data_IF_856605375611
#
_entry.id   IF_856605375611
#
_cell.length_a   1.000
_cell.length_b   1.000
_cell.length_c   1.000
_cell.angle_alpha   90.00
_cell.angle_beta   90.00
_cell.angle_gamma   90.00
#
_symmetry.space_group_name_H-M   'P 1'
#
loop_
_entity.id
_entity.type
_entity.pdbx_description
1 polymer ?
#
# COMPACT_ATOMS: atom_id res chain seq x y z
N UNK A 1 6.86 -21.38 4.17
CA UNK A 1 7.12 -20.35 3.10
C UNK A 1 6.74 -20.33 2.16
N UNK A 2 6.23 -19.30 1.49
CA UNK A 2 5.92 -19.75 -0.13
C UNK A 2 6.54 -20.25 -1.09
N UNK A 3 7.85 -19.87 -0.93
CA UNK A 3 8.92 -21.08 -1.41
C UNK A 3 8.96 -21.81 -0.96
N UNK A 4 9.07 -22.80 -0.12
CA UNK A 4 8.43 -23.91 0.68
C UNK A 4 7.02 -25.10 -0.12
N UNK A 5 6.22 -23.91 -0.62
CA UNK A 5 5.26 -24.61 -0.90
C UNK A 5 4.91 -24.62 -2.47
N UNK A 6 6.44 -24.64 -3.13
CA UNK A 6 6.73 -24.41 -4.81
C UNK A 6 6.02 -23.06 -5.25
N UNK A 7 6.13 -22.27 -4.71
CA UNK A 7 5.79 -20.66 -5.12
C UNK A 7 4.70 -20.19 -5.14
N UNK A 8 4.18 -18.81 -5.00
CA UNK A 8 2.41 -18.45 -5.31
C UNK A 8 1.72 -19.30 -6.39
N UNK A 9 0.91 -19.65 -5.87
CA UNK A 9 -0.19 -21.13 -6.58
C UNK A 9 -1.05 -20.06 -7.88
N UNK A 10 -1.51 -20.57 -8.72
CA UNK A 10 -2.09 -20.06 -9.92
C UNK A 10 -3.18 -19.55 -9.49
N UNK A 11 -4.01 -17.97 -9.63
CA UNK A 11 -4.98 -17.29 -9.57
C UNK A 11 -4.87 -16.72 -8.16
N UNK A 12 -4.12 -16.55 -7.76
CA UNK A 12 -3.38 -15.65 -6.04
C UNK A 12 -3.02 -14.27 -6.62
N UNK A 13 -3.48 -13.47 -5.94
CA UNK A 13 -3.12 -11.92 -5.72
C UNK A 13 -2.34 -12.03 -4.55
N UNK A 14 -0.72 -11.57 -4.39
CA UNK A 14 0.03 -11.55 -3.43
C UNK A 14 -0.22 -9.73 -3.13
N UNK A 15 -0.91 -9.61 -1.81
CA UNK A 15 -0.49 -8.36 -1.23
C UNK A 15 0.44 -8.02 -0.21
N UNK A 16 1.11 -7.49 0.35
CA UNK A 16 1.68 -6.45 1.42
C UNK A 16 1.94 -5.27 1.90
N UNK A 17 2.36 -4.67 3.01
CA UNK A 17 2.72 -3.40 3.19
C UNK A 17 3.98 -3.26 3.44
N UNK A 18 4.35 -2.47 2.57
CA UNK A 18 5.56 -1.38 3.25
C UNK A 18 5.33 -0.28 4.81
N UNK A 19 6.14 -0.66 5.44
CA UNK A 19 6.04 -0.51 6.93
C UNK A 19 6.78 0.71 7.49
N UNK A 20 6.67 1.87 8.00
CA UNK A 20 7.37 2.28 8.89
C UNK A 20 7.94 1.94 9.84
N UNK A 21 9.44 2.45 10.21
CA UNK A 21 10.27 1.80 11.45
C UNK A 21 9.40 1.75 12.52
N UNK A 22 9.48 0.71 13.20
CA UNK A 22 8.48 0.25 14.70
C UNK A 22 9.24 1.04 15.68
N UNK A 23 10.54 1.17 15.86
CA UNK A 23 11.16 2.02 17.27
C UNK A 23 10.89 3.55 16.40
N UNK A 24 11.57 4.10 15.11
CA UNK A 24 12.08 5.59 15.07
C UNK A 24 10.34 6.10 14.05
N UNK A 25 9.10 5.26 13.76
CA UNK A 25 7.91 5.67 12.64
C UNK A 25 8.67 6.45 11.53
N UNK A 26 9.78 5.96 11.22
CA UNK A 26 10.67 6.24 10.01
C UNK A 26 9.70 5.58 8.83
N UNK A 27 9.48 7.26 8.02
CA UNK A 27 9.30 6.64 6.66
C UNK A 27 10.06 7.23 5.07
N UNK A 28 11.19 7.43 5.40
CA UNK A 28 12.35 7.48 4.59
C UNK A 28 12.10 5.87 3.69
N UNK A 29 12.39 6.57 2.41
CA UNK A 29 12.82 5.63 1.62
C UNK A 29 13.56 4.20 1.69
N UNK A 30 14.92 4.92 2.45
CA UNK A 30 15.56 3.31 3.17
C UNK A 30 14.78 2.50 3.73
N UNK A 31 13.99 2.89 4.52
CA UNK A 31 12.96 1.98 5.63
C UNK A 31 11.64 1.70 4.26
N UNK A 32 11.42 1.81 3.81
CA UNK A 32 10.50 1.19 2.44
C UNK A 32 11.96 0.36 1.80
N UNK A 33 12.30 0.71 1.25
CA UNK A 33 13.28 -0.78 0.85
C UNK A 33 13.66 -1.75 1.89
N UNK A 34 14.26 -1.36 3.00
CA UNK A 34 14.22 -2.71 3.77
C UNK A 34 12.67 -3.16 4.71
N UNK A 35 11.63 -2.58 4.46
CA UNK A 35 10.74 -3.39 4.78
C UNK A 35 10.17 -3.96 3.32
N UNK A 36 10.34 -3.78 2.39
CA UNK A 36 10.28 -4.28 0.73
C UNK A 36 11.29 -5.58 0.75
N UNK A 37 12.33 -5.80 0.94
CA UNK A 37 13.26 -6.90 0.60
C UNK A 37 13.04 -7.78 1.98
N UNK A 38 13.09 -7.45 3.22
CA UNK A 38 12.41 -8.45 4.16
C UNK A 38 11.31 -8.67 3.82
N UNK A 39 10.33 -8.17 3.10
CA UNK A 39 9.03 -8.99 2.40
C UNK A 39 9.02 -9.99 1.25
N UNK A 40 9.84 -9.60 0.67
CA UNK A 40 10.24 -10.73 -0.05
C UNK A 40 11.49 -11.90 -0.11
N UNK A 41 12.36 -11.99 1.20
CA UNK A 41 12.90 -12.64 2.11
C UNK A 41 12.41 -13.23 2.94
N UNK A 42 11.35 -13.45 3.68
CA UNK A 42 10.29 -14.04 4.43
C UNK A 42 9.49 -15.02 3.89
N UNK A 43 8.96 -14.41 2.50
CA UNK A 43 8.48 -14.95 1.34
C UNK A 43 8.57 -15.73 0.92
N UNK A 44 9.75 -15.73 0.39
CA UNK A 44 10.93 -16.49 -0.39
C UNK A 44 10.81 -15.80 -1.93
N UNK A 45 10.48 -14.77 -2.28
CA UNK A 45 9.78 -14.37 -4.06
C UNK A 45 10.69 -13.41 -4.14
N UNK A 46 10.85 -13.20 -5.73
CA UNK A 46 11.53 -12.21 -5.90
C UNK A 46 10.68 -10.79 -6.63
N UNK A 47 9.27 -11.31 -6.75
CA UNK A 47 8.47 -10.25 -7.06
C UNK A 47 7.23 -10.25 -5.98
N UNK A 48 6.82 -8.59 -5.64
CA UNK A 48 5.36 -8.61 -4.89
C UNK A 48 4.14 -8.55 -5.54
N UNK A 49 3.47 -8.75 -5.97
CA UNK A 49 2.15 -8.05 -7.22
C UNK A 49 2.04 -6.52 -6.54
N UNK A 50 1.36 -6.53 -4.95
CA UNK A 50 0.89 -5.56 -4.46
C UNK A 50 1.61 -4.73 -3.61
N UNK A 51 2.06 -3.66 -3.09
CA UNK A 51 2.63 -3.30 -1.96
C UNK A 51 2.19 -1.83 -1.92
N UNK A 52 1.21 -1.65 -0.77
CA UNK A 52 0.71 -0.79 -0.11
C UNK A 52 1.26 0.59 0.99
N UNK A 53 1.38 1.56 1.19
CA UNK A 53 2.20 2.32 2.09
C UNK A 53 1.15 2.23 3.16
N UNK A 54 1.82 1.19 4.16
CA UNK A 54 0.69 1.33 5.41
C UNK A 54 0.73 2.87 6.72
N UNK A 55 -0.69 2.95 6.73
CA UNK A 55 -0.54 3.96 7.92
C UNK A 55 0.06 5.37 7.52
N UNK A 56 0.34 6.01 6.27
CA UNK A 56 0.65 7.28 6.36
C UNK A 56 0.25 8.45 7.33
N UNK A 57 -1.05 8.29 7.61
CA UNK A 57 -1.25 9.60 8.32
C UNK A 57 -0.25 9.52 10.08
N UNK A 58 0.94 8.44 10.22
CA UNK A 58 1.79 8.37 11.18
C UNK A 58 2.94 9.57 10.60
N UNK A 59 2.70 10.01 9.04
CA UNK A 59 3.57 11.01 8.79
C UNK A 59 3.23 12.11 7.87
N UNK A 60 3.73 13.04 6.75
CA UNK A 60 3.43 13.91 6.29
C UNK A 60 3.44 13.22 4.63
N UNK A 61 2.29 14.09 3.84
CA UNK A 61 2.28 13.90 2.47
C UNK A 61 3.71 14.27 1.85
N UNK A 62 4.16 15.25 2.24
CA UNK A 62 5.21 15.58 2.08
C UNK A 62 6.66 14.80 1.94
N UNK A 63 6.43 14.33 3.35
CA UNK A 63 7.48 13.56 3.93
C UNK A 63 7.71 12.02 2.60
N UNK A 64 6.10 11.41 2.76
CA UNK A 64 5.98 10.24 1.86
C UNK A 64 6.65 10.62 -0.02
N UNK A 65 6.13 11.96 -0.59
CA UNK A 65 6.27 11.99 -1.83
C UNK A 65 7.42 12.64 -1.86
N UNK A 66 8.36 12.96 -0.84
CA UNK A 66 9.82 13.83 -1.10
C UNK A 66 10.29 12.98 -1.91
N UNK A 67 11.92 13.62 -3.34
CA UNK A 67 12.88 13.12 -3.63
C UNK A 67 13.43 11.82 -2.79
N UNK A 68 13.69 10.73 -3.12
CA UNK A 68 14.35 9.96 -2.33
C UNK A 68 13.35 9.06 -1.28
N UNK A 69 11.78 9.97 -0.69
CA UNK A 69 11.02 9.13 -0.30
C UNK A 69 10.25 8.22 -0.40
N UNK A 70 9.41 7.31 0.11
CA UNK A 70 8.67 6.03 0.12
C UNK A 70 8.08 5.98 -1.25
N UNK A 71 7.41 7.06 -1.67
CA UNK A 71 6.97 6.81 -2.97
C UNK A 71 8.28 6.29 -4.05
N UNK A 72 9.08 7.72 -3.90
CA UNK A 72 10.09 6.94 -5.09
C UNK A 72 10.76 6.05 -5.18
N UNK A 73 11.36 5.06 -3.88
CA UNK A 73 11.65 4.11 -3.89
C UNK A 73 10.60 3.16 -4.45
N UNK A 74 9.32 3.11 -3.72
CA UNK A 74 8.38 1.69 -4.49
C UNK A 74 8.25 2.05 -6.23
N UNK A 75 8.16 3.53 -6.35
CA UNK A 75 8.31 3.34 -8.15
C UNK A 75 9.67 3.07 -8.91
N UNK A 76 11.12 2.94 -8.07
CA UNK A 76 11.64 2.43 -8.84
C UNK A 76 11.94 1.01 -8.77
N UNK A 77 11.40 0.32 -7.79
CA UNK A 77 11.30 -1.37 -7.64
C UNK A 77 10.20 -1.46 -8.60
N UNK A 78 9.31 -0.65 -9.21
CA UNK A 78 8.11 -0.97 -9.79
C UNK A 78 8.82 -1.04 -11.21
N UNK A 79 9.71 -0.38 -11.42
CA UNK A 79 10.23 0.08 -12.73
C UNK A 79 11.44 -1.09 -13.32
N UNK A 80 12.00 -1.54 -11.73
CA UNK A 80 12.90 -2.82 -11.99
C UNK A 80 11.97 -3.84 -11.85
N UNK A 81 10.40 -3.81 -11.92
CA UNK A 81 10.05 -5.39 -11.63
C UNK A 81 9.91 -6.02 -10.22
N UNK A 82 10.49 -5.36 -9.31
CA UNK A 82 10.57 -5.91 -8.13
C UNK A 82 9.21 -6.05 -7.64
N UNK A 83 8.20 -4.91 -7.93
CA UNK A 83 6.51 -4.71 -7.06
C UNK A 83 6.02 -4.83 -8.79
N UNK A 84 4.70 -4.98 -8.49
CA UNK A 84 3.80 -4.44 -9.54
C UNK A 84 2.77 -3.62 -9.25
N UNK A 85 2.81 -3.16 -8.08
CA UNK A 85 1.63 -2.23 -7.92
C UNK A 85 1.76 -1.51 -6.16
N UNK A 86 1.41 -0.25 -6.66
CA UNK A 86 1.96 0.54 -5.54
C UNK A 86 0.18 0.62 -4.95
N UNK A 87 0.37 0.90 -3.87
CA UNK A 87 -1.15 0.76 -3.07
C UNK A 87 -1.22 1.75 -2.06
N UNK A 88 -2.30 2.74 -1.69
CA UNK A 88 -2.08 3.46 0.14
C UNK A 88 -3.03 2.42 1.06
N UNK A 89 -2.56 2.50 2.28
CA UNK A 89 -3.70 1.60 3.49
C UNK A 89 -3.95 2.54 4.88
N UNK A 90 -4.52 3.04 4.83
CA UNK A 90 -5.15 4.43 5.93
C UNK A 90 -6.32 4.83 6.46
N UNK A 91 -5.84 5.29 7.37
CA UNK A 91 -7.51 5.63 7.94
C UNK A 91 -8.23 7.34 7.25
N UNK A 92 -7.47 8.11 7.37
CA UNK A 92 -8.43 9.57 7.34
C UNK A 92 -8.79 9.30 5.73
N UNK A 93 -10.34 9.50 5.46
CA UNK A 93 -10.53 9.36 3.98
C UNK A 93 -9.95 10.34 2.94
N UNK A 94 -10.01 11.98 4.16
CA UNK A 94 -9.61 13.02 3.14
C UNK A 94 -8.02 13.00 2.56
N UNK A 95 -7.13 12.51 3.41
CA UNK A 95 -5.45 12.05 3.02
C UNK A 95 -5.55 11.14 1.99
N UNK A 96 -6.46 9.91 2.04
CA UNK A 96 -6.29 8.76 1.30
C UNK A 96 -6.74 9.53 -0.14
N UNK A 97 -7.57 10.31 -0.65
CA UNK A 97 -8.36 10.68 -1.60
C UNK A 97 -7.27 11.56 -2.07
N UNK A 98 -6.66 12.50 -1.32
CA UNK A 98 -5.23 13.34 -1.72
C UNK A 98 -4.31 12.63 -2.19
N UNK A 99 -3.97 11.12 -1.93
CA UNK A 99 -3.17 10.30 -2.34
C UNK A 99 -3.31 9.92 -3.49
N UNK A 100 -4.76 9.17 -4.04
CA UNK A 100 -5.41 8.95 -5.41
C UNK A 100 -5.34 9.70 -5.90
N UNK A 101 -5.28 11.00 -5.91
CA UNK A 101 -5.65 11.99 -6.83
C UNK A 101 -4.43 12.39 -7.74
N UNK A 102 -3.20 11.64 -7.34
CA UNK A 102 -1.92 11.71 -7.42
C UNK A 102 -1.78 11.47 -8.69
N UNK A 103 -2.51 10.12 -8.96
CA UNK A 103 -2.55 9.29 -10.27
C UNK A 103 -1.40 8.08 -9.84
N UNK A 104 -0.86 8.32 -8.81
CA UNK A 104 0.30 7.36 -8.31
C UNK A 104 -0.02 5.74 -8.22
N UNK A 105 -1.28 5.58 -8.05
CA UNK A 105 -1.70 4.28 -6.75
C UNK A 105 -2.71 3.76 -7.57
N UNK A 106 -2.39 2.03 -7.28
CA UNK A 106 -3.28 1.37 -8.54
C UNK A 106 -4.56 0.79 -7.61
N UNK A 107 -4.56 1.10 -5.91
CA UNK A 107 -5.41 0.08 -5.33
C UNK A 107 -5.40 1.39 -3.50
N UNK A 108 -6.71 1.27 -2.93
CA UNK A 108 -6.61 1.71 -2.11
C UNK A 108 -6.78 0.70 -0.99
N UNK A 109 -6.75 0.42 0.47
CA UNK A 109 -7.25 -0.15 1.76
C UNK A 109 -7.80 0.86 2.53
N UNK A 110 -9.35 0.66 3.04
CA UNK A 110 -9.57 1.94 3.95
C UNK A 110 -10.13 0.75 4.79
N UNK A 111 -9.66 0.81 5.95
CA UNK A 111 -10.24 0.03 7.50
C UNK A 111 -11.13 0.74 8.12
N UNK A 112 -12.78 0.16 8.33
CA UNK A 112 -13.30 0.09 9.47
C UNK A 112 -14.55 1.47 9.30
N UNK A 113 -14.25 1.79 8.09
CA UNK A 113 -15.21 3.06 7.46
C UNK A 113 -16.19 2.86 6.13
N UNK A 114 -16.12 1.41 5.48
CA UNK A 114 -17.80 1.18 4.20
C UNK A 114 -17.93 -0.44 5.25
N UNK A 115 -18.83 0.16 6.57
CA UNK A 115 -19.60 -1.04 7.13
C UNK A 115 -20.75 -0.44 7.16
N UNK A 116 -21.95 -1.36 7.60
CA UNK A 116 -23.19 -1.27 7.33
C UNK A 116 -23.50 0.24 8.48
N UNK A 117 -23.11 0.61 9.80
CA UNK A 117 -23.12 1.92 10.25
C UNK A 117 -22.09 2.82 10.06
N UNK A 118 -21.16 2.58 9.28
CA UNK A 118 -20.29 3.83 9.10
C UNK A 118 -20.08 3.66 7.44
N UNK A 119 -20.31 4.78 6.88
CA UNK A 119 -20.24 4.94 5.60
C UNK A 119 -19.43 6.34 4.82
N UNK A 120 -18.06 6.49 5.72
CA UNK A 120 -17.28 7.80 5.94
C UNK A 120 -16.53 7.62 4.64
N UNK A 121 -16.33 6.22 4.13
CA UNK A 121 -15.36 6.18 3.33
C UNK A 121 -16.02 6.12 1.78
N UNK A 122 -17.39 6.29 1.63
CA UNK A 122 -18.35 6.37 -0.08
C UNK A 122 -17.51 7.90 -0.54
N UNK A 123 -17.27 8.90 -0.47
CA UNK A 123 -16.21 9.63 -1.30
C UNK A 123 -15.23 9.18 -1.92
N UNK A 124 -14.36 8.35 -1.09
CA UNK A 124 -13.29 8.05 -1.56
C UNK A 124 -13.59 6.51 -2.63
N UNK A 125 -14.30 5.60 -2.28
CA UNK A 125 -15.05 5.09 -3.18
C UNK A 125 -15.48 5.22 -4.53
N UNK A 126 -16.49 6.50 -4.56
CA UNK A 126 -16.68 6.97 -5.75
C UNK A 126 -15.24 7.76 -6.32
N UNK A 127 -13.98 8.28 -5.88
CA UNK A 127 -13.36 8.37 -6.10
C UNK A 127 -11.95 7.60 -6.98
N UNK A 128 -12.68 7.17 -6.18
CA UNK A 128 -11.45 5.01 -6.80
C UNK A 128 -12.27 4.84 -7.70
N UNK A 129 -13.86 4.53 -7.67
CA UNK A 129 -14.53 4.49 -8.83
C UNK A 129 -13.78 5.14 -10.63
N UNK A 130 -13.84 6.45 -10.20
CA UNK A 130 -13.74 7.47 -11.28
C UNK A 130 -11.97 7.60 -11.87
N UNK A 131 -11.47 7.47 -11.29
CA UNK A 131 -9.93 7.07 -11.45
C UNK A 131 -9.35 5.93 -11.50
N UNK A 132 -10.48 4.54 -11.68
CA UNK A 132 -9.74 3.10 -11.84
C UNK A 132 -9.01 2.61 -11.11
N UNK A 133 -8.94 3.08 -9.74
CA UNK A 133 -8.50 2.73 -8.41
C UNK A 133 -9.21 1.65 -7.36
N UNK A 134 -8.51 -0.17 -7.51
CA UNK A 134 -8.72 -0.71 -6.81
C UNK A 134 -9.32 -0.17 -5.50
N UNK A 135 -10.85 -0.95 -4.76
CA UNK A 135 -10.89 -0.48 -3.14
C UNK A 135 -10.38 -2.14 -2.41
N UNK A 136 -9.76 -1.77 -1.71
CA UNK A 136 -9.78 -3.01 -0.39
C UNK A 136 -10.71 -2.50 0.38
N UNK A 137 -12.19 -2.86 1.30
CA UNK A 137 -12.46 -2.67 2.28
C UNK A 137 -11.96 -3.68 3.24
N UNK A 138 -10.99 -3.03 4.44
CA UNK A 138 -10.78 -3.49 5.55
C UNK A 138 -11.64 -3.61 6.75
N UNK A 139 -12.01 -4.46 7.55
CA UNK A 139 -13.04 -4.90 8.62
C UNK A 139 -14.16 -4.27 7.95
N UNK A 140 -15.16 -5.31 7.22
CA UNK A 140 -16.66 -4.61 6.96
C UNK A 140 -17.03 -4.89 8.03
N UNK A 141 -17.28 -5.70 8.63
CA UNK A 141 -17.91 -6.13 9.74
C UNK A 141 -18.17 -5.35 11.65
N UNK A 142 -17.02 -4.66 11.06
CA UNK A 142 -17.13 -3.32 12.57
C UNK A 142 -15.53 -4.13 13.49
#
# INVERSE_FOLDING_TARGET
MIRELGGLPDGFVLATKGDRDPDTNSFSGEQFKRSVEGSLERLGLDHLQYVYIHDPEHTTFEDIMSPGGAVDVLRSYKEQGVIGHIGMSGGPIAMLMRYIETGLFSAVETHNRYTLINRSAAPLLDLCHKMGVAVANAAPYG
#
